data_IF_193590362164
#
_entry.id   IF_193590362164
#
_cell.length_a   1.000
_cell.length_b   1.000
_cell.length_c   1.000
_cell.angle_alpha   90.00
_cell.angle_beta   90.00
_cell.angle_gamma   90.00
#
_symmetry.space_group_name_H-M   'P 1'
#
loop_
_entity.id
_entity.type
_entity.pdbx_description
1 polymer ?
#
# COMPACT_ATOMS: atom_id res chain seq x y z
N UNK A 1 17.22 3.44 3.94
CA UNK A 1 16.95 3.84 2.80
C UNK A 1 15.75 3.38 2.16
N UNK A 2 15.95 2.37 0.79
CA UNK A 2 14.99 1.76 0.33
C UNK A 2 14.30 1.34 1.18
N UNK A 3 14.44 0.07 1.87
CA UNK A 3 13.48 -0.67 2.66
C UNK A 3 12.43 0.48 3.37
N UNK A 4 12.66 1.10 3.65
CA UNK A 4 12.18 1.63 4.40
C UNK A 4 11.20 2.91 3.69
N UNK A 5 11.52 3.35 2.46
CA UNK A 5 11.10 3.95 2.01
C UNK A 5 10.06 3.13 1.04
N UNK A 6 9.92 1.70 1.00
CA UNK A 6 9.36 0.91 0.27
C UNK A 6 7.70 0.42 1.37
N UNK A 7 8.83 0.42 2.82
CA UNK A 7 7.17 -0.36 3.97
C UNK A 7 6.41 1.25 3.94
N UNK A 8 7.01 2.07 3.91
CA UNK A 8 5.82 3.98 4.00
C UNK A 8 5.01 3.77 2.81
N UNK A 9 5.73 3.88 1.45
CA UNK A 9 4.62 3.82 0.61
C UNK A 9 3.34 2.66 0.40
N UNK A 10 4.03 1.45 0.92
CA UNK A 10 3.13 0.44 0.68
C UNK A 10 2.24 0.60 2.11
N UNK A 11 2.10 1.67 3.21
CA UNK A 11 1.46 1.80 3.93
C UNK A 11 0.56 2.97 3.19
N UNK A 12 1.07 3.36 2.86
CA UNK A 12 0.31 5.03 2.04
C UNK A 12 -0.74 4.26 1.46
N UNK A 13 -0.26 3.29 0.27
CA UNK A 13 -1.07 2.81 -0.69
C UNK A 13 -2.27 2.11 -0.17
N UNK A 14 -1.74 1.35 0.83
CA UNK A 14 -3.05 0.44 1.16
C UNK A 14 -4.09 1.08 2.46
N UNK A 15 -3.58 2.53 3.05
CA UNK A 15 -4.32 3.20 3.64
C UNK A 15 -5.15 4.10 3.08
N UNK A 16 -4.94 4.38 1.46
CA UNK A 16 -5.83 4.68 0.69
C UNK A 16 -7.20 4.02 0.44
N UNK A 17 -7.27 2.66 0.05
CA UNK A 17 -8.22 1.91 0.36
C UNK A 17 -9.11 1.63 1.55
N UNK A 18 -8.26 1.73 2.47
CA UNK A 18 -9.00 1.72 4.10
C UNK A 18 -10.13 2.98 4.20
N UNK A 19 -11.32 3.10 3.52
CA UNK A 19 -12.03 4.43 3.61
C UNK A 19 -12.88 4.50 4.45
N UNK A 20 -11.67 4.86 5.83
CA UNK A 20 -13.01 5.47 6.70
C UNK A 20 -13.12 6.74 7.12
N UNK A 21 -12.56 7.45 6.25
CA UNK A 21 -12.54 9.19 6.41
C UNK A 21 -13.29 9.49 4.98
N UNK A 22 -14.08 10.80 5.33
CA UNK A 22 -13.88 11.48 3.84
C UNK A 22 -13.19 12.03 2.75
N UNK A 23 -12.22 12.28 3.73
CA UNK A 23 -10.57 13.23 2.92
C UNK A 23 -10.03 12.07 2.35
N UNK A 24 -10.14 11.26 2.51
CA UNK A 24 -9.15 9.70 1.69
C UNK A 24 -9.93 9.66 0.10
N UNK A 25 -11.00 9.85 0.29
CA UNK A 25 -11.61 9.01 -1.31
C UNK A 25 -10.81 9.81 -2.22
N UNK A 26 -10.45 11.36 -2.02
CA UNK A 26 -10.19 12.09 -2.60
C UNK A 26 -8.63 11.76 -3.83
N UNK A 27 -8.06 11.18 -2.69
CA UNK A 27 -6.39 10.97 -3.07
C UNK A 27 -6.59 9.38 -3.52
N UNK A 28 -7.72 8.43 -3.97
CA UNK A 28 -7.90 6.72 -4.50
C UNK A 28 -8.49 7.49 -5.70
N UNK A 29 -9.42 8.72 -5.73
CA UNK A 29 -9.79 8.69 -6.66
C UNK A 29 -8.67 9.55 -8.32
N UNK A 30 -7.74 9.76 -7.91
CA UNK A 30 -6.73 10.26 -8.27
C UNK A 30 -6.03 9.21 -8.60
N UNK A 31 -5.59 8.48 -7.72
CA UNK A 31 -4.93 7.58 -8.23
C UNK A 31 -4.99 6.37 -8.63
N UNK A 32 -6.46 6.12 -9.15
CA UNK A 32 -7.20 5.18 -10.29
C UNK A 32 -7.05 6.09 -11.40
N UNK A 33 -7.76 7.93 -11.54
CA UNK A 33 -7.63 8.34 -12.04
C UNK A 33 -6.53 8.35 -13.31
N UNK A 34 -5.55 7.97 -12.68
CA UNK A 34 -4.13 7.84 -13.40
C UNK A 34 -3.22 7.13 -13.55
N UNK A 35 -4.30 5.44 -13.31
CA UNK A 35 -3.95 4.27 -13.73
C UNK A 35 -2.70 3.45 -12.66
N UNK A 36 -2.47 4.36 -11.19
CA UNK A 36 -1.38 4.24 -10.71
C UNK A 36 -1.32 2.36 -10.49
N UNK A 37 -0.79 1.50 -10.88
CA UNK A 37 -0.38 0.08 -10.48
C UNK A 37 0.21 0.16 -8.98
N UNK A 38 -0.65 0.54 -8.02
CA UNK A 38 -0.28 0.39 -6.56
C UNK A 38 -0.24 -0.59 -6.07
N UNK A 39 0.19 -1.71 -5.21
CA UNK A 39 0.32 -2.94 -4.70
C UNK A 39 -1.12 -3.23 -4.63
N UNK A 40 -2.04 -2.58 -3.49
CA UNK A 40 -3.68 -3.09 -3.29
C UNK A 40 -4.04 -3.61 -4.56
N UNK A 41 -3.83 -2.89 -5.89
CA UNK A 41 -4.73 -2.65 -7.09
C UNK A 41 -4.30 -4.02 -8.39
N UNK A 42 -2.60 -4.35 -7.45
CA UNK A 42 -2.55 -5.60 -8.52
C UNK A 42 -3.07 -6.80 -7.48
N UNK A 43 -2.90 -6.27 -6.48
CA UNK A 43 -3.43 -7.98 -5.69
C UNK A 43 -4.48 -8.22 -5.91
N UNK A 44 -5.57 -7.11 -6.26
CA UNK A 44 -7.23 -7.44 -6.42
C UNK A 44 -7.24 -7.95 -7.88
N UNK A 45 -6.59 -7.36 -9.16
CA UNK A 45 -6.38 -8.03 -10.30
C UNK A 45 -6.59 -9.27 -10.28
N UNK A 46 -5.74 -9.97 -9.36
CA UNK A 46 -5.24 -11.16 -9.55
C UNK A 46 -5.90 -12.14 -8.69
N UNK A 47 -6.86 -11.71 -7.77
CA UNK A 47 -7.62 -12.61 -6.55
C UNK A 47 -9.13 -12.25 -6.63
N UNK A 48 -9.63 -11.15 -7.26
CA UNK A 48 -11.10 -10.35 -7.35
C UNK A 48 -11.79 -11.69 -8.49
N UNK A 49 -13.09 -11.21 -8.68
CA UNK A 49 -13.93 -11.96 -9.83
C UNK A 49 -13.38 -11.53 -11.04
N UNK A 50 -13.79 -12.69 -12.10
CA UNK A 50 -12.96 -11.97 -13.42
C UNK A 50 -13.87 -10.87 -13.82
N UNK A 51 -14.95 -10.08 -13.33
CA UNK A 51 -15.35 -9.16 -14.13
C UNK A 51 -14.51 -7.84 -13.18
N UNK A 52 -14.56 -8.10 -11.91
CA UNK A 52 -13.62 -6.89 -11.37
C UNK A 52 -12.25 -7.25 -12.12
N UNK A 53 -11.47 -7.99 -12.68
CA UNK A 53 -10.48 -8.15 -12.79
C UNK A 53 -9.94 -7.81 -14.44
N UNK A 54 -11.73 -7.57 -15.23
CA UNK A 54 -11.35 -7.00 -16.08
C UNK A 54 -11.65 -5.26 -16.03
N UNK A 55 -12.28 -4.84 -15.13
CA UNK A 55 -12.53 -3.19 -14.63
C UNK A 55 -11.22 -3.03 -13.91
N UNK A 56 -10.67 -3.53 -13.08
CA UNK A 56 -9.11 -3.12 -12.63
C UNK A 56 -8.17 -3.09 -13.89
N UNK A 57 -8.24 -3.84 -14.64
CA UNK A 57 -7.07 -4.12 -16.03
C UNK A 57 -7.38 -2.47 -16.62
N UNK A 58 -8.59 -2.19 -17.20
CA UNK A 58 -8.81 -0.94 -17.52
C UNK A 58 -8.09 -0.08 -16.96
N UNK A 59 -8.77 0.24 -15.64
CA UNK A 59 -8.01 1.41 -15.66
C UNK A 59 -7.06 1.39 -14.96
N UNK A 60 -6.46 0.70 -14.64
CA UNK A 60 -4.56 -0.02 -14.99
C UNK A 60 -3.88 0.54 -16.60
N UNK A 61 -4.03 0.54 -17.36
CA UNK A 61 -3.97 0.37 -18.65
C UNK A 61 -4.89 1.95 -19.51
N UNK A 62 -5.46 2.44 -18.82
CA UNK A 62 -5.78 3.76 -19.37
C UNK A 62 -6.42 4.56 -18.49
N UNK A 63 -6.48 4.47 -17.56
CA UNK A 63 -7.13 5.46 -16.03
C UNK A 63 -8.18 5.30 -16.21
N UNK A 64 -8.82 6.79 -15.23
CA UNK A 64 -10.18 6.75 -15.07
C UNK A 64 -11.14 6.39 -13.82
N UNK A 65 -12.06 7.34 -13.52
CA UNK A 65 -13.06 7.38 -12.44
C UNK A 65 -14.21 6.53 -12.91
N UNK A 66 -14.24 5.91 -13.57
CA UNK A 66 -15.19 4.55 -14.23
C UNK A 66 -14.95 3.26 -13.10
N UNK A 67 -16.24 2.87 -12.46
CA UNK A 67 -16.10 1.71 -11.59
C UNK A 67 -15.28 2.33 -10.11
N UNK A 68 -14.96 3.56 -10.21
CA UNK A 68 -14.38 3.47 -8.70
C UNK A 68 -14.88 2.72 -7.14
N UNK A 69 -16.21 2.92 -7.03
CA UNK A 69 -16.82 2.76 -5.93
C UNK A 69 -16.70 0.98 -5.96
N UNK A 70 -16.73 0.26 -6.95
CA UNK A 70 -16.56 -1.19 -7.45
C UNK A 70 -15.39 -1.59 -7.35
N UNK A 71 -14.06 -1.35 -7.99
CA UNK A 71 -12.80 -1.53 -7.69
C UNK A 71 -12.73 -1.45 -6.25
N UNK A 72 -12.96 -0.56 -5.48
CA UNK A 72 -12.58 0.10 -4.29
C UNK A 72 -13.42 -1.27 -3.06
N UNK A 73 -14.31 -1.54 -3.43
CA UNK A 73 -15.51 -3.14 -3.04
C UNK A 73 -14.09 -4.45 -3.34
N UNK A 74 -13.80 -4.27 -4.75
CA UNK A 74 -13.03 -6.04 -4.85
C UNK A 74 -11.33 -5.76 -3.92
N UNK A 75 -11.11 -4.50 -3.64
CA UNK A 75 -10.01 -4.08 -3.05
C UNK A 75 -9.67 -5.04 -2.00
N UNK A 76 -11.01 -4.43 -1.33
CA UNK A 76 -11.28 -4.72 0.47
C UNK A 76 -11.68 -6.00 0.77
N UNK A 77 -12.74 -6.47 -0.44
CA UNK A 77 -13.47 -7.86 0.00
C UNK A 77 -12.02 -9.22 -0.32
N UNK A 78 -11.52 -8.87 -1.42
CA UNK A 78 -10.00 -9.46 -1.62
C UNK A 78 -8.89 -9.94 -0.47
N UNK A 79 -9.27 -8.68 0.34
CA UNK A 79 -7.88 -9.08 1.21
C UNK A 79 -6.30 -8.05 0.84
N UNK A 80 -6.76 -7.49 -0.18
CA UNK A 80 -5.94 -6.78 -1.03
C UNK A 80 -5.07 -5.48 0.34
N UNK A 81 -5.85 -5.12 1.28
CA UNK A 81 -5.16 -4.09 2.13
C UNK A 81 -4.56 -4.95 2.81
N UNK A 82 -5.34 -5.90 3.57
CA UNK A 82 -3.89 -6.24 4.31
C UNK A 82 -2.75 -7.41 4.17
N UNK A 83 -2.93 -8.00 2.71
CA UNK A 83 -1.22 -8.34 2.13
C UNK A 83 -0.85 -7.24 2.06
N UNK A 84 -0.67 -6.14 1.16
CA UNK A 84 -0.28 -4.87 1.15
C UNK A 84 0.57 -4.32 2.59
N UNK A 85 -0.28 -4.40 3.60
CA UNK A 85 0.40 -3.99 5.08
C UNK A 85 1.57 -4.89 5.63
N UNK A 86 1.23 -6.42 5.22
CA UNK A 86 1.44 -7.47 5.46
C UNK A 86 3.05 -7.53 4.83
N UNK A 87 3.41 -6.77 3.32
CA UNK A 87 4.35 -6.50 2.62
C UNK A 87 5.27 -5.22 3.37
N UNK A 88 4.61 -4.54 3.88
CA UNK A 88 5.22 -3.36 4.07
C UNK A 88 5.59 -3.45 5.45
N UNK A 89 5.56 -4.19 6.76
CA UNK A 89 6.30 -4.94 7.89
C UNK A 89 7.37 -5.72 7.12
N UNK A 90 6.70 -6.51 6.18
CA UNK A 90 8.34 -7.43 5.61
C UNK A 90 9.04 -6.34 5.10
N UNK A 91 9.20 -5.36 4.70
CA UNK A 91 9.84 -4.04 3.92
C UNK A 91 10.95 -3.53 5.52
N UNK A 92 10.31 -3.35 6.01
CA UNK A 92 10.59 -2.34 7.66
C UNK A 92 10.82 -3.88 8.29
N UNK A 93 10.73 -5.13 8.55
CA UNK A 93 11.85 -5.90 8.95
C UNK A 93 13.38 -5.64 8.52
N UNK A 94 13.11 -6.02 6.49
CA UNK A 94 14.63 -6.01 6.21
C UNK A 94 15.27 -4.42 6.18
N UNK A 95 14.54 -3.49 6.39
CA UNK A 95 15.65 -2.34 6.88
C UNK A 95 16.28 -2.37 8.00
N UNK A 96 15.64 -2.89 9.09
CA UNK A 96 16.01 -3.21 10.67
C UNK A 96 16.92 -4.25 10.36
N UNK A 97 16.90 -5.29 9.75
CA UNK A 97 17.69 -6.76 9.60
C UNK A 97 19.41 -5.82 8.39
N UNK A 98 19.08 -4.53 7.92
CA UNK A 98 20.15 -3.90 6.96
C UNK A 98 20.74 -3.21 7.80
N UNK A 99 20.34 -2.69 8.76
CA UNK A 99 21.44 -2.07 9.97
C UNK A 99 22.31 -2.98 10.85
N UNK A 100 22.27 -4.53 10.71
CA UNK A 100 22.91 -5.36 11.23
C UNK A 100 24.51 -4.97 11.72
N UNK A 101 25.01 -4.14 10.32
CA UNK A 101 26.39 -4.11 10.38
C UNK A 101 26.95 -2.95 11.09
N UNK A 102 25.84 -2.22 11.73
CA UNK A 102 25.81 -1.04 11.89
C UNK A 102 26.65 -0.67 13.76
N UNK A 103 27.48 0.06 14.42
CA UNK A 103 27.48 -0.01 15.15
C UNK A 103 26.78 0.25 16.32
N UNK A 104 26.86 -0.32 17.40
CA UNK A 104 25.24 0.08 18.76
C UNK A 104 25.35 1.75 18.52
N UNK A 105 24.31 2.31 18.94
CA UNK A 105 24.65 3.50 18.94
C UNK A 105 23.07 4.04 19.17
N UNK A 106 22.74 5.14 19.80
CA UNK A 106 21.29 6.19 19.88
C UNK A 106 20.99 6.47 17.95
N UNK A 107 21.92 6.80 16.82
CA UNK A 107 21.29 6.59 16.15
C UNK A 107 21.20 5.53 15.26
N UNK A 108 21.47 4.13 15.57
CA UNK A 108 21.42 2.71 15.33
C UNK A 108 19.84 2.81 15.34
N UNK A 109 19.29 3.02 17.09
CA UNK A 109 18.34 2.60 17.75
C UNK A 109 17.04 3.49 17.02
N UNK A 110 17.27 5.03 16.37
CA UNK A 110 16.86 5.92 16.33
C UNK A 110 16.65 5.81 14.80
N UNK A 111 16.75 4.66 13.66
CA UNK A 111 16.92 4.38 12.46
C UNK A 111 15.77 2.92 12.59
N UNK A 112 15.97 2.34 13.77
CA UNK A 112 15.37 0.91 13.90
C UNK A 112 13.52 1.73 14.12
N UNK A 113 13.77 2.49 15.05
CA UNK A 113 12.59 2.91 15.62
C UNK A 113 11.69 3.49 14.79
N UNK A 114 12.33 4.43 13.34
CA UNK A 114 12.01 4.94 12.22
C UNK A 114 11.45 3.92 11.42
N UNK A 115 12.17 2.47 11.32
CA UNK A 115 11.40 1.50 10.80
C UNK A 115 10.45 0.85 11.16
N UNK A 116 9.92 0.79 12.43
CA UNK A 116 9.18 -0.07 13.13
C UNK A 116 7.71 1.34 13.25
N UNK A 117 7.96 2.57 13.50
CA UNK A 117 6.97 3.51 12.97
C UNK A 117 6.29 3.63 11.51
N UNK A 118 7.17 3.31 10.47
CA UNK A 118 6.51 3.31 9.21
C UNK A 118 5.76 2.64 8.88
N UNK A 119 5.54 1.43 9.32
CA UNK A 119 4.63 0.41 9.45
C UNK A 119 3.39 0.05 10.57
N UNK A 120 3.44 0.99 11.48
CA UNK A 120 2.45 1.60 12.84
C UNK A 120 1.52 2.48 12.73
N UNK A 121 1.89 2.87 11.41
CA UNK A 121 0.37 4.04 11.03
C UNK A 121 -1.02 3.85 11.12
N UNK A 122 -1.83 3.83 12.40
CA UNK A 122 -3.09 3.94 12.15
C UNK A 122 -3.22 5.43 13.19
N UNK A 123 -3.43 6.46 12.30
CA UNK A 123 -4.24 7.77 13.41
C UNK A 123 -4.29 8.21 12.44
#
# INVERSE_FOLDING_TARGET
GKQLGTAFQLVDDALDYDSSSEQLGKNIGDDLAEGKPTLPLIHALHRSAPKEQIMIREVIEHGGREHTEAIIEAVKSCGAIAYTMQRARQASERAIIALSRVPASIYKDSLIDLARFAVERRY
#
